data_IF_610840363646
#
_entry.id   IF_610840363646
#
_cell.length_a   1.000
_cell.length_b   1.000
_cell.length_c   1.000
_cell.angle_alpha   90.00
_cell.angle_beta   90.00
_cell.angle_gamma   90.00
#
_symmetry.space_group_name_H-M   'P 1'
#
loop_
_entity.id
_entity.type
_entity.pdbx_description
1 polymer ?
#
# COMPACT_ATOMS: atom_id res chain seq x y z
N UNK A 1 4.61 -18.18 -11.63
CA UNK A 1 4.82 -16.96 -12.19
C UNK A 1 4.13 -15.72 -13.18
N UNK A 2 4.08 -14.14 -12.86
CA UNK A 2 3.42 -13.82 -14.33
C UNK A 2 4.08 -13.58 -15.56
N UNK A 3 3.40 -13.36 -16.52
CA UNK A 3 4.82 -13.77 -17.80
C UNK A 3 4.52 -12.54 -18.21
N UNK A 4 5.27 -11.18 -18.07
CA UNK A 4 5.22 -10.01 -18.42
C UNK A 4 5.71 -10.05 -19.66
N UNK A 5 6.78 -10.15 -21.01
CA UNK A 5 7.50 -9.83 -21.97
C UNK A 5 6.77 -10.55 -23.01
N UNK A 6 6.24 -11.75 -22.42
CA UNK A 6 5.57 -13.49 -23.22
C UNK A 6 7.01 -14.44 -23.17
N UNK A 7 6.84 -15.41 -23.79
CA UNK A 7 7.67 -16.32 -23.49
C UNK A 7 7.72 -17.95 -24.56
N UNK A 8 8.47 -18.05 -25.23
CA UNK A 8 8.43 -19.54 -25.85
C UNK A 8 8.29 -20.86 -25.13
N UNK A 9 7.19 -21.34 -25.25
CA UNK A 9 6.91 -22.69 -24.73
C UNK A 9 7.39 -24.31 -25.44
N UNK A 10 8.26 -24.98 -24.87
CA UNK A 10 9.05 -26.08 -25.58
C UNK A 10 8.26 -27.15 -24.77
N UNK A 11 8.01 -28.21 -25.74
CA UNK A 11 7.62 -29.90 -25.12
C UNK A 11 8.57 -30.64 -25.40
N UNK A 12 8.63 -31.91 -24.74
CA UNK A 12 9.65 -32.93 -24.52
C UNK A 12 9.06 -33.73 -25.57
N UNK A 13 9.22 -33.89 -27.09
CA UNK A 13 8.78 -35.05 -27.41
C UNK A 13 10.17 -36.18 -27.77
N UNK A 14 9.63 -36.95 -27.16
CA UNK A 14 10.73 -38.24 -27.56
C UNK A 14 12.28 -37.62 -26.87
N UNK A 15 12.43 -37.18 -25.75
CA UNK A 15 13.65 -36.39 -25.39
C UNK A 15 14.43 -35.47 -25.99
N UNK A 16 13.88 -34.50 -27.44
CA UNK A 16 14.25 -33.59 -27.72
C UNK A 16 12.88 -32.44 -27.16
N UNK A 17 13.41 -31.22 -27.30
CA UNK A 17 12.85 -30.23 -27.03
C UNK A 17 12.22 -29.70 -28.43
N UNK A 18 10.73 -29.50 -28.71
CA UNK A 18 9.95 -29.37 -29.62
C UNK A 18 9.50 -27.58 -29.38
N UNK A 19 9.42 -26.58 -30.21
CA UNK A 19 8.46 -25.38 -29.75
C UNK A 19 8.15 -25.32 -31.81
N UNK A 20 6.48 -24.51 -31.75
CA UNK A 20 6.19 -23.71 -32.41
C UNK A 20 5.72 -22.21 -32.69
N UNK A 21 4.65 -21.93 -33.44
CA UNK A 21 4.15 -20.84 -32.87
C UNK A 21 2.83 -20.58 -32.37
N UNK A 22 2.47 -21.61 -32.13
CA UNK A 22 1.38 -21.91 -31.07
C UNK A 22 1.58 -22.15 -29.68
N UNK A 23 3.01 -22.25 -29.54
CA UNK A 23 3.63 -21.88 -28.38
C UNK A 23 4.13 -20.63 -27.97
N UNK A 24 4.31 -19.98 -28.64
CA UNK A 24 4.44 -18.25 -28.11
C UNK A 24 3.49 -18.13 -27.16
N UNK A 25 3.06 -17.40 -25.86
CA UNK A 25 2.42 -16.63 -25.51
C UNK A 25 2.32 -15.19 -25.51
N UNK A 26 2.08 -14.90 -25.40
CA UNK A 26 1.84 -13.81 -24.92
C UNK A 26 1.69 -12.77 -23.32
N UNK A 27 2.51 -12.17 -23.29
CA UNK A 27 2.81 -11.11 -21.85
C UNK A 27 1.97 -10.31 -21.54
N UNK A 28 1.62 -10.01 -20.08
CA UNK A 28 0.85 -8.74 -20.01
C UNK A 28 1.01 -7.54 -20.66
N UNK A 29 2.42 -7.11 -21.27
CA UNK A 29 2.69 -5.66 -21.93
C UNK A 29 2.00 -6.28 -23.37
N UNK A 30 2.20 -7.07 -23.69
CA UNK A 30 1.36 -7.34 -25.23
C UNK A 30 -0.56 -7.30 -25.43
N UNK A 31 -1.03 -7.64 -23.85
CA UNK A 31 -2.12 -7.47 -23.46
C UNK A 31 -2.61 -6.11 -23.51
N UNK A 32 -1.89 -5.48 -23.15
CA UNK A 32 -2.06 -4.03 -22.65
C UNK A 32 -1.97 -2.67 -23.76
N UNK A 33 -1.41 -3.47 -24.64
CA UNK A 33 -1.20 -2.87 -25.92
C UNK A 33 -2.66 -1.36 -26.46
N UNK A 34 -2.29 -0.91 -26.71
CA UNK A 34 -3.67 0.37 -27.03
C UNK A 34 -4.13 0.57 -25.78
N UNK A 35 -3.44 0.90 -24.46
CA UNK A 35 -4.13 1.02 -23.12
C UNK A 35 -2.89 1.24 -22.07
N UNK A 36 -3.54 0.69 -21.09
CA UNK A 36 -2.48 0.99 -19.69
C UNK A 36 -1.60 -0.28 -19.07
N UNK A 37 -0.50 -0.05 -18.70
CA UNK A 37 0.14 -1.14 -17.44
C UNK A 37 0.31 -0.76 -16.22
N UNK A 38 -0.33 -1.51 -15.41
CA UNK A 38 0.13 -1.15 -13.76
C UNK A 38 1.32 -1.83 -13.11
N UNK A 39 1.97 -0.98 -12.92
CA UNK A 39 2.98 -1.75 -11.74
C UNK A 39 3.35 -1.71 -10.81
N UNK A 40 3.71 -2.23 -9.15
CA UNK A 40 4.24 -2.42 -8.27
C UNK A 40 5.32 -2.19 -8.58
N UNK A 41 6.30 -0.70 -8.27
CA UNK A 41 7.56 -0.53 -8.04
C UNK A 41 8.34 -1.97 -7.34
N UNK A 42 7.69 -1.77 -6.17
CA UNK A 42 8.47 -2.94 -5.64
C UNK A 42 8.73 -4.37 -5.75
N UNK A 43 7.72 -4.81 -6.81
CA UNK A 43 7.72 -5.99 -7.43
C UNK A 43 8.63 -6.63 -8.63
N UNK A 44 8.53 -5.00 -9.29
CA UNK A 44 9.32 -4.71 -10.45
C UNK A 44 10.81 -4.57 -9.89
N UNK A 45 11.16 -4.09 -9.34
CA UNK A 45 12.60 -4.06 -8.43
C UNK A 45 13.28 -5.45 -8.34
N UNK A 46 12.30 -6.24 -7.82
CA UNK A 46 12.57 -7.34 -7.00
C UNK A 46 13.10 -9.08 -7.85
N UNK A 47 12.07 -9.01 -9.37
CA UNK A 47 12.57 -9.54 -10.20
C UNK A 47 14.09 -9.31 -11.04
N UNK A 48 14.86 -9.60 -10.91
CA UNK A 48 15.96 -9.78 -11.91
C UNK A 48 15.95 -9.49 -13.02
N UNK A 49 16.59 -8.07 -13.39
CA UNK A 49 16.49 -8.17 -14.91
C UNK A 49 14.96 -7.70 -15.28
N UNK A 50 13.96 -7.64 -14.72
CA UNK A 50 12.48 -7.27 -15.38
C UNK A 50 12.61 -5.66 -15.73
N UNK A 51 12.87 -4.53 -14.68
CA UNK A 51 13.16 -3.71 -14.81
C UNK A 51 13.63 -3.35 -15.68
N UNK A 52 15.01 -4.09 -16.47
CA UNK A 52 15.93 -3.26 -17.21
C UNK A 52 15.07 -3.70 -18.32
N UNK A 53 14.32 -4.91 -18.59
CA UNK A 53 13.99 -5.39 -19.69
C UNK A 53 12.67 -3.94 -19.78
N UNK A 54 11.80 -3.66 -18.78
CA UNK A 54 10.86 -2.43 -19.25
C UNK A 54 11.54 -1.92 -19.54
N UNK A 55 12.20 -1.30 -19.37
CA UNK A 55 12.94 0.50 -19.53
C UNK A 55 13.26 0.46 -21.00
N UNK A 56 14.14 -1.26 -21.52
CA UNK A 56 14.60 -1.37 -22.89
C UNK A 56 12.94 -1.35 -23.74
N UNK A 57 11.80 -1.76 -23.40
CA UNK A 57 10.76 -1.82 -23.92
C UNK A 57 10.28 -0.43 -24.00
N UNK A 58 9.84 0.14 -22.83
CA UNK A 58 9.55 1.73 -23.33
C UNK A 58 9.92 2.48 -24.13
N UNK A 59 11.49 2.62 -24.14
CA UNK A 59 12.47 3.18 -24.89
C UNK A 59 12.72 3.06 -26.47
N UNK A 60 12.49 1.87 -26.86
CA UNK A 60 12.32 0.69 -28.46
C UNK A 60 11.00 0.94 -28.81
N UNK A 61 10.04 1.48 -27.87
CA UNK A 61 8.63 1.68 -27.79
C UNK A 61 8.24 0.30 -28.79
N UNK A 62 8.54 -1.04 -28.86
CA UNK A 62 8.36 -2.49 -29.30
C UNK A 62 8.95 -3.50 -28.37
N UNK A 63 8.15 -4.08 -28.20
CA UNK A 63 8.47 -5.26 -27.90
C UNK A 63 8.54 -6.83 -28.45
N UNK A 64 9.15 -7.56 -28.21
CA UNK A 64 10.08 -8.90 -28.84
C UNK A 64 9.68 -9.91 -27.44
N UNK A 65 8.96 -10.88 -27.75
CA UNK A 65 9.44 -12.57 -27.05
C UNK A 65 10.92 -12.54 -27.19
N UNK A 66 11.84 -12.18 -25.84
CA UNK A 66 12.92 -12.47 -25.51
C UNK A 66 12.97 -14.27 -25.32
N UNK A 67 13.67 -15.21 -25.67
CA UNK A 67 13.86 -16.49 -25.19
C UNK A 67 14.65 -16.59 -24.45
N UNK A 68 14.65 -16.51 -23.15
CA UNK A 68 15.17 -17.10 -22.05
C UNK A 68 16.49 -17.42 -22.26
N UNK A 69 17.73 -17.45 -22.10
CA UNK A 69 18.86 -18.17 -22.46
C UNK A 69 19.04 -18.68 -20.96
N UNK A 70 17.89 -19.47 -20.59
CA UNK A 70 18.47 -20.45 -19.53
C UNK A 70 19.32 -21.12 -19.71
N UNK A 71 20.44 -21.45 -18.91
CA UNK A 71 22.07 -21.48 -18.70
C UNK A 71 21.70 -23.09 -18.70
N UNK A 72 20.74 -24.48 -17.88
CA UNK A 72 20.53 -25.40 -18.11
C UNK A 72 20.32 -25.91 -19.32
N UNK A 73 20.13 -25.35 -20.29
CA UNK A 73 19.28 -25.97 -21.67
C UNK A 73 20.94 -25.86 -22.46
N UNK A 74 20.80 -26.90 -23.30
CA UNK A 74 22.38 -27.17 -24.47
C UNK A 74 21.96 -25.83 -25.04
N UNK A 75 23.07 -25.60 -25.45
CA UNK A 75 23.37 -24.47 -26.78
C UNK A 75 22.88 -24.69 -28.32
N UNK A 76 21.79 -25.67 -28.01
CA UNK A 76 21.82 -26.64 -29.33
C UNK A 76 20.72 -26.43 -29.44
N UNK A 77 18.97 -25.54 -29.13
CA UNK A 77 18.05 -25.68 -29.66
C UNK A 77 17.54 -24.74 -30.91
N UNK A 78 17.11 -25.02 -32.01
CA UNK A 78 16.75 -24.57 -32.75
C UNK A 78 15.77 -23.28 -32.55
N UNK A 79 15.60 -22.42 -32.05
CA UNK A 79 14.60 -21.62 -31.33
C UNK A 79 13.63 -21.08 -31.88
N UNK A 80 12.73 -20.52 -31.66
CA UNK A 80 11.81 -19.58 -32.48
C UNK A 80 12.09 -18.44 -32.10
N UNK A 81 12.47 -17.34 -32.57
CA UNK A 81 12.81 -15.58 -32.38
C UNK A 81 11.69 -15.24 -32.89
N UNK A 82 10.13 -14.62 -32.82
CA UNK A 82 9.27 -14.14 -33.12
C UNK A 82 9.69 -12.52 -33.29
N UNK A 83 9.40 -12.25 -34.18
CA UNK A 83 9.14 -10.72 -34.40
C UNK A 83 9.02 -9.67 -33.30
N UNK A 84 9.48 -8.58 -33.65
CA UNK A 84 9.29 -7.46 -32.29
C UNK A 84 7.86 -6.77 -32.94
N UNK A 85 6.60 -6.36 -31.74
CA UNK A 85 5.87 -5.64 -32.13
C UNK A 85 5.80 -4.17 -31.66
N UNK A 86 5.13 -3.16 -32.20
CA UNK A 86 5.34 -1.87 -31.57
C UNK A 86 4.47 -1.95 -30.80
N UNK A 87 5.02 -1.34 -29.74
CA UNK A 87 3.92 -1.16 -28.81
C UNK A 87 3.62 0.15 -28.29
N UNK A 88 2.40 0.42 -27.96
CA UNK A 88 1.14 1.59 -27.78
C UNK A 88 0.59 1.76 -26.37
N UNK A 89 1.70 2.07 -25.39
CA UNK A 89 1.06 1.91 -23.62
C UNK A 89 1.64 2.58 -23.05
N UNK A 90 0.53 3.13 -22.09
CA UNK A 90 1.00 4.21 -21.46
C UNK A 90 1.54 2.94 -19.66
N UNK A 91 2.69 2.94 -19.42
CA UNK A 91 3.01 2.64 -18.15
C UNK A 91 3.12 3.34 -16.81
N UNK A 92 2.27 2.89 -16.07
CA UNK A 92 1.97 3.48 -14.70
C UNK A 92 3.09 2.55 -13.25
N UNK A 93 4.06 3.23 -12.66
CA UNK A 93 4.56 2.85 -11.30
C UNK A 93 4.07 3.34 -10.46
N UNK A 94 3.60 2.39 -9.52
CA UNK A 94 2.82 2.70 -7.70
C UNK A 94 4.00 2.05 -6.90
N UNK A 95 4.06 3.11 -5.77
CA UNK A 95 5.45 2.86 -5.16
C UNK A 95 5.35 3.67 -3.91
N UNK A 96 6.28 3.78 -2.79
CA UNK A 96 6.68 4.35 -2.00
C UNK A 96 7.58 5.42 -2.19
N UNK A 97 7.95 6.72 -1.46
CA UNK A 97 8.38 7.79 -2.06
C UNK A 97 9.71 7.51 -1.89
N UNK A 98 10.20 6.23 -1.14
CA UNK A 98 11.74 5.69 -0.56
C UNK A 98 12.16 5.31 -2.21
N UNK A 99 11.16 4.32 -2.87
CA UNK A 99 11.29 3.67 -4.08
C UNK A 99 11.45 4.94 -5.10
N UNK A 100 10.57 5.81 -5.51
CA UNK A 100 10.79 6.94 -6.22
C UNK A 100 12.30 7.58 -6.14
N UNK A 101 12.76 8.16 -4.71
CA UNK A 101 13.92 8.66 -4.37
C UNK A 101 15.05 7.70 -4.59
N UNK A 102 15.08 6.49 -4.36
CA UNK A 102 15.92 5.30 -5.22
C UNK A 102 16.23 5.58 -6.47
N UNK A 103 15.18 5.53 -7.05
CA UNK A 103 14.97 5.17 -8.79
C UNK A 103 15.64 6.69 -9.72
N UNK A 104 15.12 7.94 -8.61
CA UNK A 104 15.66 9.09 -9.21
C UNK A 104 17.01 9.14 -8.78
N UNK A 105 17.78 8.89 -7.82
CA UNK A 105 19.58 8.97 -7.54
C UNK A 105 19.99 7.49 -8.03
N UNK A 106 19.47 6.76 -8.58
CA UNK A 106 20.41 5.82 -8.80
C UNK A 106 20.71 5.58 -10.54
N UNK A 107 19.02 5.98 -10.81
CA UNK A 107 18.66 5.63 -12.07
C UNK A 107 18.59 6.95 -13.07
N UNK A 108 19.82 7.29 -13.93
CA UNK A 108 19.55 8.67 -14.54
C UNK A 108 18.66 8.81 -15.79
N UNK A 109 18.21 7.39 -16.40
CA UNK A 109 17.00 7.34 -17.45
C UNK A 109 15.71 7.61 -16.74
N UNK A 110 15.52 7.10 -15.55
CA UNK A 110 14.43 6.97 -14.75
C UNK A 110 13.32 8.51 -15.18
N UNK A 111 13.76 9.07 -14.68
CA UNK A 111 13.28 10.71 -14.97
C UNK A 111 12.74 11.23 -16.73
N UNK A 112 13.68 10.46 -17.53
CA UNK A 112 13.47 10.36 -18.63
C UNK A 112 12.32 9.53 -19.36
N UNK A 113 12.47 8.61 -18.92
CA UNK A 113 11.03 7.59 -18.88
C UNK A 113 9.87 8.19 -18.26
N UNK A 114 9.90 8.07 -16.85
CA UNK A 114 8.65 8.70 -15.63
C UNK A 114 8.98 10.15 -15.97
N UNK A 115 8.36 10.81 -16.76
CA UNK A 115 7.87 11.94 -16.48
C UNK A 115 6.75 12.59 -16.12
N UNK A 116 6.15 12.10 -15.71
CA UNK A 116 4.56 12.43 -14.85
C UNK A 116 4.81 11.72 -13.37
N UNK A 117 5.56 12.61 -12.40
CA UNK A 117 5.04 12.42 -10.83
C UNK A 117 3.99 12.85 -11.01
N UNK A 118 3.12 11.64 -10.11
CA UNK A 118 1.34 11.83 -9.59
C UNK A 118 1.82 11.90 -7.84
N UNK A 119 2.07 12.32 -7.17
CA UNK A 119 2.38 12.43 -5.49
C UNK A 119 0.69 12.52 -5.25
N UNK A 120 0.45 11.34 -3.79
CA UNK A 120 -0.64 11.39 -3.35
C UNK A 120 -0.23 12.22 -2.02
N UNK A 121 -0.81 13.22 -1.65
CA UNK A 121 -0.37 13.78 -0.44
C UNK A 121 -1.35 12.76 0.88
N UNK A 122 -0.83 13.22 2.07
CA UNK A 122 -1.02 11.93 3.50
C UNK A 122 -2.58 12.51 4.13
N UNK A 123 -2.75 14.16 4.08
CA UNK A 123 -3.37 14.95 4.36
C UNK A 123 -3.64 16.03 3.38
N UNK A 124 -4.70 16.66 4.13
CA UNK A 124 -5.32 17.48 3.27
C UNK A 124 -6.43 18.73 4.21
N UNK A 125 -6.23 19.92 3.47
CA UNK A 125 -7.25 21.12 4.39
C UNK A 125 -8.42 20.80 4.69
N UNK A 126 -9.12 21.26 6.55
CA UNK A 126 -10.51 20.73 6.66
C UNK A 126 -11.23 21.71 6.52
N UNK A 127 -11.25 22.12 4.94
CA UNK A 127 -12.20 23.17 4.25
C UNK A 127 -13.96 22.38 3.86
N UNK A 128 -14.64 22.88 3.90
CA UNK A 128 -15.71 22.34 3.22
C UNK A 128 -16.46 21.15 2.24
N UNK A 129 -14.99 21.66 1.26
CA UNK A 129 -15.17 20.54 0.02
C UNK A 129 -14.54 19.66 0.35
N UNK A 130 -13.50 19.72 1.28
CA UNK A 130 -12.29 18.18 1.56
C UNK A 130 -13.61 17.53 2.72
N UNK A 131 -14.14 17.99 3.63
CA UNK A 131 -14.94 17.37 4.41
C UNK A 131 -16.09 16.39 3.38
N UNK A 132 -16.49 17.13 2.37
CA UNK A 132 -17.63 17.06 1.54
C UNK A 132 -17.11 15.64 0.55
N UNK A 133 -15.76 15.65 0.17
CA UNK A 133 -15.44 14.68 -0.76
C UNK A 133 -14.83 13.05 0.37
N UNK A 134 -14.66 13.41 1.54
CA UNK A 134 -14.71 12.54 2.81
C UNK A 134 -15.97 11.96 2.54
N UNK A 135 -16.66 12.49 3.17
CA UNK A 135 -18.37 11.96 2.73
C UNK A 135 -18.70 11.07 1.95
N UNK A 136 -18.29 11.66 0.71
CA UNK A 136 -18.34 11.21 -0.85
C UNK A 136 -17.56 10.08 -0.57
N UNK A 137 -16.53 9.17 0.09
CA UNK A 137 -15.46 8.76 0.15
C UNK A 137 -16.51 7.65 0.76
N UNK A 138 -16.38 7.83 2.52
CA UNK A 138 -17.55 7.30 3.26
C UNK A 138 -18.63 6.20 2.20
N UNK A 139 -19.68 6.91 1.78
CA UNK A 139 -20.73 6.83 1.48
C UNK A 139 -20.77 5.71 -0.45
N UNK A 140 -19.32 6.12 -0.76
CA UNK A 140 -18.90 4.97 -2.13
C UNK A 140 -18.66 3.89 -1.20
N UNK A 141 -17.94 3.94 -0.25
CA UNK A 141 -16.80 2.73 0.42
C UNK A 141 -17.94 1.47 1.26
N UNK A 142 -18.99 2.33 1.88
CA UNK A 142 -20.33 1.82 2.13
C UNK A 142 -20.59 0.79 1.13
N UNK A 143 -21.26 1.51 -0.10
CA UNK A 143 -21.85 0.77 -1.43
C UNK A 143 -20.71 -0.58 -1.63
N UNK A 144 -19.74 -0.57 -1.71
CA UNK A 144 -18.96 -0.98 -2.67
C UNK A 144 -18.26 -2.10 -1.43
N UNK A 145 -18.35 -1.97 -0.43
CA UNK A 145 -18.12 -2.86 0.38
C UNK A 145 -19.20 -3.83 1.13
N UNK A 146 -20.03 -3.24 0.69
CA UNK A 146 -22.02 -3.67 1.33
C UNK A 146 -21.97 -3.71 2.65
N UNK A 147 -21.17 -2.83 3.26
CA UNK A 147 -21.91 -2.81 4.55
C UNK A 147 -23.46 -1.79 5.43
N UNK A 148 -23.77 -1.68 6.57
CA UNK A 148 -25.03 -1.04 6.77
C UNK A 148 -24.89 0.42 6.48
N UNK A 149 -26.05 1.13 6.34
CA UNK A 149 -26.31 2.54 6.34
C UNK A 149 -25.63 2.81 7.69
N UNK A 150 -24.76 4.40 7.05
CA UNK A 150 -24.48 4.94 8.13
C UNK A 150 -25.17 6.29 8.83
N UNK A 151 -25.18 6.57 10.07
CA UNK A 151 -25.90 7.65 10.40
C UNK A 151 -25.08 8.63 10.32
N UNK A 152 -25.94 9.91 10.72
CA UNK A 152 -24.75 11.31 10.95
C UNK A 152 -24.08 11.39 11.51
N UNK A 153 -24.56 11.40 12.67
CA UNK A 153 -23.49 11.41 14.56
C UNK A 153 -22.31 10.44 14.04
N UNK A 154 -21.96 9.41 13.41
CA UNK A 154 -21.51 8.34 13.03
C UNK A 154 -20.72 9.16 11.81
N UNK A 155 -20.91 9.15 11.23
CA UNK A 155 -20.37 10.33 9.63
C UNK A 155 -19.27 11.45 11.05
N UNK A 156 -19.79 12.06 11.58
CA UNK A 156 -18.83 12.67 12.36
C UNK A 156 -17.88 12.56 13.62
N UNK A 157 -18.30 11.26 13.82
CA UNK A 157 -16.93 10.50 14.73
C UNK A 157 -15.74 10.43 13.75
N UNK A 158 -16.34 10.32 12.40
CA UNK A 158 -15.18 9.39 11.24
C UNK A 158 -14.30 10.68 11.18
N UNK A 159 -15.03 11.82 10.77
CA UNK A 159 -14.30 13.22 10.21
C UNK A 159 -13.53 13.56 11.22
N UNK A 160 -13.83 13.54 12.48
CA UNK A 160 -13.42 13.82 13.73
C UNK A 160 -12.11 12.70 13.73
N UNK A 161 -12.32 11.79 13.36
CA UNK A 161 -10.98 10.81 13.54
C UNK A 161 -9.92 10.61 12.52
N UNK A 162 -10.37 11.25 11.88
CA UNK A 162 -9.85 11.48 10.31
C UNK A 162 -8.58 12.74 10.69
N UNK A 163 -9.59 14.00 11.71
CA UNK A 163 -8.35 14.58 11.92
C UNK A 163 -7.44 14.58 12.82
N UNK A 164 -8.01 13.89 13.30
CA UNK A 164 -6.87 13.51 14.62
C UNK A 164 -5.62 12.47 14.14
N UNK A 165 -6.22 11.47 13.28
CA UNK A 165 -4.52 11.40 12.29
C UNK A 165 -4.32 11.71 11.47
N UNK A 166 -4.95 13.20 11.25
CA UNK A 166 -3.33 14.14 10.59
C UNK A 166 -2.68 14.43 11.81
N UNK A 167 -3.34 14.02 12.97
CA UNK A 167 -1.99 15.24 14.10
C UNK A 167 -2.14 16.38 14.22
N UNK A 168 -2.88 16.98 12.76
CA UNK A 168 -3.09 18.96 13.15
C UNK A 168 -4.68 18.71 12.74
N UNK A 169 -5.00 19.88 13.64
CA UNK A 169 -6.89 20.02 13.91
C UNK A 169 -7.49 20.86 12.50
N UNK A 170 -6.15 21.43 11.51
CA UNK A 170 -6.63 21.78 10.85
C UNK A 170 -6.89 21.08 9.71
N UNK A 171 -6.29 19.54 9.18
CA UNK A 171 -6.51 18.69 8.09
C UNK A 171 -6.75 17.74 8.34
N UNK A 172 -7.18 16.81 7.63
CA UNK A 172 -8.46 15.57 8.11
C UNK A 172 -6.95 14.92 7.02
N UNK A 173 -6.96 13.20 7.55
CA UNK A 173 -6.06 12.70 7.38
C UNK A 173 -6.70 11.62 5.79
N UNK A 174 -5.87 11.78 4.67
CA UNK A 174 -6.48 11.23 3.58
C UNK A 174 -5.58 9.33 3.56
N UNK A 175 -5.46 8.93 4.50
CA UNK A 175 -5.58 7.42 4.85
C UNK A 175 -6.70 6.75 4.67
N UNK A 176 -7.44 6.61 3.52
CA UNK A 176 -9.01 6.40 3.62
C UNK A 176 -8.83 4.68 3.51
N UNK A 177 -7.48 4.06 3.54
CA UNK A 177 -7.08 2.67 3.82
C UNK A 177 -7.70 2.54 5.75
N UNK A 178 -7.28 3.46 6.26
CA UNK A 178 -7.68 3.10 7.64
C UNK A 178 -9.06 4.13 8.05
N UNK A 179 -9.54 4.74 7.16
CA UNK A 179 -10.83 4.64 7.44
C UNK A 179 -11.84 3.83 7.11
N UNK A 180 -11.71 3.29 6.09
CA UNK A 180 -11.94 2.12 5.71
C UNK A 180 -11.95 1.27 6.50
N UNK A 181 -10.82 0.85 7.03
CA UNK A 181 -10.62 -0.18 8.23
C UNK A 181 -11.45 0.06 9.32
N UNK A 182 -11.68 1.45 10.20
CA UNK A 182 -12.80 1.73 10.93
C UNK A 182 -14.23 1.72 10.84
N UNK A 183 -14.56 1.78 9.13
CA UNK A 183 -16.03 1.71 9.17
C UNK A 183 -16.24 -0.12 8.96
N UNK A 184 -15.35 -0.72 8.41
CA UNK A 184 -15.49 -2.12 8.41
C UNK A 184 -15.41 -2.82 9.99
N UNK A 185 -14.58 -2.48 10.99
CA UNK A 185 -14.87 -2.79 12.32
C UNK A 185 -15.81 -2.42 12.62
N UNK A 186 -16.46 -1.36 12.60
CA UNK A 186 -17.81 -0.87 13.58
C UNK A 186 -19.07 -1.35 12.44
N UNK A 187 -19.13 -1.63 11.15
CA UNK A 187 -20.08 -2.43 10.51
C UNK A 187 -20.40 -4.05 11.00
N UNK A 188 -19.00 -4.29 11.74
CA UNK A 188 -18.65 -5.91 12.23
C UNK A 188 -19.94 -5.56 13.76
N UNK A 189 -19.06 -4.39 14.61
CA UNK A 189 -19.93 -3.96 15.97
C UNK A 189 -21.75 -4.31 15.68
N UNK A 190 -21.94 -3.30 14.89
CA UNK A 190 -23.26 -2.59 14.15
C UNK A 190 -24.11 -4.13 14.03
N UNK A 191 -23.48 -5.16 12.89
CA UNK A 191 -24.54 -6.44 12.83
C UNK A 191 -24.26 -7.27 14.28
N UNK A 192 -23.24 -7.84 14.99
CA UNK A 192 -23.11 -8.27 16.22
C UNK A 192 -24.52 -7.97 17.24
N UNK A 193 -24.52 -6.66 17.21
CA UNK A 193 -25.70 -6.12 17.45
C UNK A 193 -26.78 -6.22 17.41
N UNK A 194 -27.59 -6.51 16.31
CA UNK A 194 -28.56 -6.55 15.40
C UNK A 194 -29.18 -5.36 14.75
N UNK A 195 -27.94 -4.25 14.84
CA UNK A 195 -28.56 -3.00 14.29
C UNK A 195 -28.88 -3.07 13.36
N UNK A 196 -29.72 -2.03 12.37
CA UNK A 196 -30.42 -1.81 11.19
C UNK A 196 -29.12 -0.78 10.64
N UNK A 197 -28.40 -0.18 11.50
CA UNK A 197 -27.16 1.01 10.89
C UNK A 197 -25.64 0.93 11.89
N UNK A 198 -24.89 2.02 10.99
CA UNK A 198 -23.83 2.04 12.18
C UNK A 198 -23.69 3.30 12.51
N UNK A 199 -24.52 3.27 13.95
CA UNK A 199 -24.27 4.42 15.08
C UNK A 199 -23.17 4.89 15.32
N UNK A 200 -22.54 6.27 16.14
CA UNK A 200 -21.64 6.51 16.57
C UNK A 200 -21.19 5.67 18.19
N UNK A 201 -21.97 4.84 18.72
CA UNK A 201 -21.65 3.98 19.79
C UNK A 201 -20.89 2.97 18.79
N UNK A 202 -20.86 2.43 17.85
CA UNK A 202 -20.15 1.30 16.95
C UNK A 202 -18.95 1.72 16.66
N UNK A 203 -18.92 3.19 16.42
CA UNK A 203 -17.58 4.09 16.19
C UNK A 203 -16.59 4.24 17.02
N UNK A 204 -17.44 4.45 18.66
CA UNK A 204 -16.65 4.61 19.68
C UNK A 204 -16.04 3.52 20.20
N UNK A 205 -17.14 2.15 20.09
CA UNK A 205 -16.38 1.28 20.07
C UNK A 205 -15.58 0.48 19.85
N UNK A 206 -15.18 0.95 18.80
CA UNK A 206 -14.11 0.49 17.76
C UNK A 206 -12.79 1.35 18.57
N UNK A 207 -12.52 2.43 18.60
CA UNK A 207 -12.01 3.09 18.89
C UNK A 207 -11.40 2.54 20.73
N UNK A 208 -12.55 2.56 21.30
CA UNK A 208 -12.01 1.92 23.10
C UNK A 208 -11.37 0.47 23.07
N UNK A 209 -12.00 -0.57 21.65
CA UNK A 209 -11.28 -1.63 21.63
C UNK A 209 -10.30 -1.74 20.91
N UNK A 210 -9.65 -0.94 20.38
CA UNK A 210 -8.65 -0.63 19.85
C UNK A 210 -7.09 -0.15 20.63
N UNK A 211 -7.48 0.71 21.25
CA UNK A 211 -7.10 1.16 22.63
C UNK A 211 -6.86 0.08 23.84
N UNK A 212 -7.79 -0.55 24.14
CA UNK A 212 -7.91 -1.77 24.77
C UNK A 212 -6.59 -2.68 24.55
N UNK A 213 -6.58 -3.42 22.54
CA UNK A 213 -5.43 -4.01 22.48
C UNK A 213 -4.24 -3.55 22.81
N UNK A 214 -4.22 -2.10 22.25
CA UNK A 214 -2.69 -1.53 22.55
C UNK A 214 -2.57 -1.27 24.16
N UNK A 215 -3.44 -1.18 24.53
CA UNK A 215 -2.73 -0.86 26.20
C UNK A 215 -2.53 -2.35 26.93
N UNK A 216 -3.00 -3.62 26.28
CA UNK A 216 -3.19 -4.63 26.79
C UNK A 216 -1.09 -5.15 26.89
N UNK A 217 -0.48 -4.09 25.76
CA UNK A 217 0.83 -4.75 25.39
C UNK A 217 1.68 -3.43 26.60
N UNK A 218 0.76 -2.35 27.36
CA UNK A 218 1.14 -1.94 28.18
C UNK A 218 0.82 -2.02 29.39
N UNK A 219 0.24 -2.94 29.75
CA UNK A 219 -0.17 -3.53 31.37
C UNK A 219 1.56 -4.34 31.65
N UNK A 220 1.97 -4.37 30.47
CA UNK A 220 3.20 -5.38 31.07
C UNK A 220 4.52 -4.46 31.35
N UNK A 221 4.36 -3.42 30.71
CA UNK A 221 5.24 -2.21 31.48
C UNK A 221 5.24 -1.39 32.58
N UNK A 222 3.79 -1.23 32.51
CA UNK A 222 3.26 -0.97 33.79
C UNK A 222 3.10 -1.99 35.16
N UNK A 223 3.10 -3.13 34.83
CA UNK A 223 3.89 -3.94 35.69
C UNK A 223 5.39 -3.98 36.08
N UNK A 224 6.02 -3.73 35.10
CA UNK A 224 7.40 -3.31 35.16
C UNK A 224 7.69 -2.19 36.34
N UNK A 225 7.32 -1.24 36.18
CA UNK A 225 7.09 -0.08 36.90
C UNK A 225 6.76 -0.32 38.08
N UNK A 226 5.94 -0.78 38.44
CA UNK A 226 5.11 -0.95 39.71
C UNK A 226 5.91 -2.23 40.48
N UNK A 227 6.41 -2.91 39.70
CA UNK A 227 8.20 -4.15 40.15
C UNK A 227 9.36 -3.59 40.46
N UNK A 228 9.21 -2.16 40.76
CA UNK A 228 10.39 -0.93 40.55
C UNK A 228 11.63 -1.55 39.76
N UNK A 229 11.38 -1.96 38.34
CA UNK A 229 11.96 -2.75 37.60
C UNK A 229 12.64 -0.93 36.53
N UNK A 230 11.52 -0.08 36.46
CA UNK A 230 11.57 1.44 36.19
C UNK A 230 11.50 2.42 37.27
N UNK A 231 12.06 2.70 37.60
CA UNK A 231 12.10 4.15 38.79
C UNK A 231 10.88 5.35 38.24
N UNK A 232 9.88 5.80 38.62
CA UNK A 232 9.32 6.95 38.34
C UNK A 232 8.19 7.71 39.45
N UNK A 233 8.79 8.57 39.94
CA UNK A 233 8.09 8.81 41.28
C UNK A 233 7.12 10.05 40.86
N UNK A 234 5.93 9.35 41.35
CA UNK A 234 4.44 9.99 41.14
C UNK A 234 3.74 10.72 42.05
N UNK A 235 4.72 10.42 43.21
CA UNK A 235 4.28 11.21 44.70
C UNK A 235 5.26 12.12 45.26
N UNK A 236 5.60 13.02 45.68
CA UNK A 236 5.99 13.92 46.33
C UNK A 236 6.68 15.01 46.03
N UNK A 237 7.54 15.88 46.44
CA UNK A 237 8.59 17.13 45.95
C UNK A 237 9.61 16.90 46.25
N UNK A 238 10.66 16.93 44.86
CA UNK A 238 12.24 16.80 44.91
C UNK A 238 12.60 18.00 44.02
N UNK A 239 13.70 18.87 44.99
CA UNK A 239 14.08 19.98 44.57
C UNK A 239 15.44 19.75 43.35
N UNK A 240 15.16 20.06 41.79
CA UNK A 240 15.65 19.99 41.34
C UNK A 240 15.40 18.82 40.08
N UNK A 241 14.24 18.05 40.17
CA UNK A 241 13.37 17.24 39.08
C UNK A 241 12.28 17.86 38.25
N UNK A 242 12.25 17.20 37.69
CA UNK A 242 11.30 17.85 36.00
C UNK A 242 10.89 16.61 35.27
N UNK A 243 9.30 16.52 35.55
CA UNK A 243 8.76 15.33 35.06
C UNK A 243 9.12 15.39 33.10
N UNK A 244 9.98 15.35 32.41
CA UNK A 244 9.85 15.65 31.02
C UNK A 244 8.77 14.75 30.68
N UNK A 245 8.08 15.27 29.89
CA UNK A 245 7.28 14.85 28.46
C UNK A 245 8.28 14.12 27.22
N UNK A 246 8.36 12.77 27.57
CA UNK A 246 9.10 12.04 26.37
C UNK A 246 8.01 11.43 25.45
N UNK A 247 8.15 11.85 24.09
CA UNK A 247 7.59 10.69 23.34
C UNK A 247 8.39 9.76 22.51
N UNK A 248 7.90 8.70 22.84
CA UNK A 248 9.01 7.58 22.05
C UNK A 248 8.59 7.22 20.94
N UNK A 249 8.68 6.07 19.95
CA UNK A 249 8.10 5.93 19.08
C UNK A 249 8.29 4.39 18.76
N UNK A 250 7.62 3.25 18.73
CA UNK A 250 7.93 2.25 18.73
C UNK A 250 6.62 1.53 17.54
N UNK A 251 7.07 1.52 16.46
CA UNK A 251 5.68 1.08 15.39
C UNK A 251 4.75 2.47 15.24
N UNK A 252 3.56 2.44 15.10
CA UNK A 252 2.38 2.75 15.30
C UNK A 252 1.99 3.16 16.46
N UNK A 253 2.72 3.59 17.53
CA UNK A 253 2.17 4.38 18.53
C UNK A 253 3.45 5.46 19.04
N UNK A 254 2.70 6.53 19.43
CA UNK A 254 3.52 7.64 19.95
C UNK A 254 3.13 7.59 21.37
N UNK A 255 4.65 7.51 22.12
CA UNK A 255 4.11 7.64 23.55
C UNK A 255 4.05 8.84 24.35
N UNK A 256 3.43 8.74 25.62
CA UNK A 256 3.95 9.95 26.53
C UNK A 256 4.47 8.96 27.51
N UNK A 257 5.54 9.64 27.76
CA UNK A 257 6.20 8.94 29.39
C UNK A 257 6.82 10.63 29.97
N UNK A 258 6.57 10.47 31.28
CA UNK A 258 7.01 11.58 32.04
C UNK A 258 8.19 10.90 32.66
N UNK A 259 9.36 11.60 32.77
CA UNK A 259 10.78 10.90 32.78
C UNK A 259 11.05 12.31 33.87
#
# INVERSE_FOLDING_TARGET
MKIFFGKVEYENQFGTLKTNFMKIKSGLIHKANGGYIVFQAKELLREPGLYDTLKKVIKLEECGIEVSKDYRMPMMLSTLKPESMKLDVKVILIGSSDIYNMLITQDPEFKKLFKIKAEYEEEAEMIKENVRKLCIFISSYIKDEGLLPIEKDAVEQIIEYASKLSGVQEKISTDFFEIGRVLSEANVWALRENSKSITEDHIIKVFIERKYRINKYDKKQAELIEKQVILIDTEGEQIGEINGLSITSFGEISFRKTS
#
